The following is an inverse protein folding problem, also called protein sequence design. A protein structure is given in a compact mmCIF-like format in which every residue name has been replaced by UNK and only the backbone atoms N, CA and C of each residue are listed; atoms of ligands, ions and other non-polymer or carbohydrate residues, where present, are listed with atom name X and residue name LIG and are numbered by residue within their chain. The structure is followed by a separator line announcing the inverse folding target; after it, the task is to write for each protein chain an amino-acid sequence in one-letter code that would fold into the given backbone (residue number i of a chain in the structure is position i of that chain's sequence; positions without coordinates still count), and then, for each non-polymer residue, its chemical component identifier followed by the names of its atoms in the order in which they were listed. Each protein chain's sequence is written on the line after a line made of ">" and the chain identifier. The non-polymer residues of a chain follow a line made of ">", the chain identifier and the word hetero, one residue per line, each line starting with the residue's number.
data_IF_802353919276
#
_entry.id   IF_802353919276
#
_cell.length_a   1.000
_cell.length_b   1.000
_cell.length_c   1.000
_cell.angle_alpha   90.00
_cell.angle_beta   90.00
_cell.angle_gamma   90.00
#
_symmetry.space_group_name_H-M   'P 1'
#
loop_
_entity.id
_entity.type
_entity.pdbx_description
1 polymer ?
#
# COMPACT_ATOMS: atom_id res chain seq x y z
N UNK A 1 -27.01 5.26 -2.07
CA UNK A 1 -25.90 6.50 -1.98
C UNK A 1 -24.94 6.30 -1.46
N UNK A 2 -23.59 7.00 -2.13
CA UNK A 2 -22.31 6.60 -1.55
C UNK A 2 -22.60 7.35 -0.18
N UNK A 3 -21.45 6.86 0.77
CA UNK A 3 -21.40 8.08 2.11
C UNK A 3 -20.10 8.40 2.09
N UNK A 4 -19.46 6.78 2.39
CA UNK A 4 -17.65 6.73 2.04
C UNK A 4 -17.40 6.54 1.03
N UNK A 5 -16.06 6.85 0.79
CA UNK A 5 -14.97 7.04 -0.41
C UNK A 5 -13.62 6.40 0.04
N UNK A 6 -13.22 5.23 -0.35
CA UNK A 6 -12.11 4.61 0.03
C UNK A 6 -11.08 4.74 -1.31
N UNK A 7 -9.66 5.46 -0.92
CA UNK A 7 -8.94 5.55 -2.06
C UNK A 7 -7.78 4.54 -1.95
N UNK A 8 -7.44 3.93 -3.15
CA UNK A 8 -5.28 3.97 -2.85
C UNK A 8 -4.75 5.54 -3.38
N UNK A 9 -3.70 5.11 -3.33
CA UNK A 9 -3.02 6.09 -3.52
C UNK A 9 -2.13 5.83 -4.96
N UNK A 10 -1.26 5.53 -5.25
CA UNK A 10 -0.14 5.26 -6.58
C UNK A 10 -0.99 4.60 -7.55
N UNK A 11 -0.98 5.70 -8.20
CA UNK A 11 -1.72 5.02 -9.74
C UNK A 11 -3.54 5.17 -9.62
N UNK A 12 -3.74 5.86 -8.48
CA UNK A 12 -5.00 6.38 -8.34
C UNK A 12 -5.56 7.90 -8.34
N UNK A 13 -4.56 8.53 -7.04
CA UNK A 13 -4.71 9.92 -7.06
C UNK A 13 -3.29 10.29 -7.25
N UNK A 14 -2.32 9.67 -7.19
CA UNK A 14 -0.78 10.16 -7.38
C UNK A 14 -0.21 9.23 -8.69
N UNK A 15 0.22 10.06 -9.48
CA UNK A 15 1.50 9.45 -10.65
C UNK A 15 2.80 9.58 -10.08
N UNK A 16 3.27 8.55 -10.00
CA UNK A 16 4.69 8.23 -9.61
C UNK A 16 5.75 7.79 -10.39
N UNK A 17 7.14 8.22 -10.60
CA UNK A 17 8.12 7.05 -11.33
C UNK A 17 8.96 7.24 -10.27
N UNK A 18 9.03 5.94 -10.27
CA UNK A 18 10.69 5.75 -9.19
C UNK A 18 11.89 4.78 -10.43
N UNK A 19 12.99 4.78 -10.28
CA UNK A 19 14.23 4.44 -10.70
C UNK A 19 14.79 3.90 -9.37
N UNK A 20 15.07 2.78 -8.59
CA UNK A 20 15.53 2.03 -7.91
C UNK A 20 16.90 1.56 -8.61
N UNK A 21 16.99 1.35 -9.90
CA UNK A 21 17.77 0.60 -10.65
C UNK A 21 18.92 1.70 -11.06
N UNK A 22 18.73 2.79 -10.76
CA UNK A 22 19.52 3.62 -11.20
C UNK A 22 20.86 3.79 -10.37
N UNK A 23 21.97 3.85 -11.06
CA UNK A 23 23.57 3.31 -10.21
C UNK A 23 23.66 5.24 -9.50
N UNK A 24 23.21 6.25 -9.85
CA UNK A 24 23.34 6.83 -8.78
C UNK A 24 23.52 6.78 -7.65
N UNK A 25 22.02 6.37 -7.86
CA UNK A 25 20.80 6.04 -6.22
C UNK A 25 21.52 5.56 -5.34
N UNK A 26 22.66 4.32 -5.79
CA UNK A 26 23.16 3.86 -4.76
C UNK A 26 24.48 4.41 -4.70
N UNK A 27 25.33 4.99 -5.26
CA UNK A 27 26.45 5.59 -5.16
C UNK A 27 26.35 6.83 -4.20
N UNK A 28 25.28 7.33 -4.58
CA UNK A 28 25.09 8.29 -3.74
C UNK A 28 24.59 8.07 -2.45
N UNK A 29 23.67 6.72 -1.85
CA UNK A 29 23.50 6.44 -0.53
C UNK A 29 24.10 5.48 -0.37
N UNK A 30 25.48 5.09 -0.64
CA UNK A 30 26.32 4.41 -0.11
C UNK A 30 27.37 5.65 0.79
N UNK A 31 27.78 6.95 -0.07
CA UNK A 31 28.37 7.96 0.19
C UNK A 31 27.27 8.75 1.83
N UNK A 32 26.13 8.28 1.72
CA UNK A 32 25.28 8.57 3.05
C UNK A 32 25.31 8.16 4.16
N UNK A 33 25.30 6.51 3.89
CA UNK A 33 26.17 5.53 5.10
C UNK A 33 27.20 5.72 5.57
N UNK A 34 27.92 6.21 4.85
CA UNK A 34 29.70 6.28 5.01
C UNK A 34 29.70 7.78 5.80
N UNK A 35 29.23 8.82 5.90
CA UNK A 35 28.58 9.82 6.99
C UNK A 35 28.45 9.59 8.20
N UNK A 36 27.78 8.35 8.42
CA UNK A 36 27.30 7.25 9.60
C UNK A 36 28.47 6.33 10.40
N UNK A 37 29.62 6.13 9.31
CA UNK A 37 30.60 5.09 9.48
C UNK A 37 30.10 3.81 8.89
N UNK A 38 28.68 3.81 8.19
CA UNK A 38 28.89 2.58 7.53
C UNK A 38 28.87 2.12 6.30
N UNK A 39 30.53 1.90 5.89
CA UNK A 39 31.23 1.88 4.62
C UNK A 39 30.55 0.72 4.22
N UNK A 40 29.96 0.91 2.29
CA UNK A 40 29.64 0.20 1.44
C UNK A 40 30.05 1.20 0.02
N UNK A 41 29.96 -0.35 -0.77
CA UNK A 41 30.75 0.04 -1.96
C UNK A 41 29.42 0.20 -2.67
N UNK A 42 28.97 1.19 -3.99
CA UNK A 42 27.62 0.83 -4.47
C UNK A 42 26.87 0.16 -4.40
N UNK A 43 27.17 -1.10 -5.33
CA UNK A 43 27.46 -2.13 -6.16
C UNK A 43 26.95 -3.46 -4.60
N UNK A 44 27.35 -3.16 -3.44
CA UNK A 44 27.27 -4.06 -2.23
C UNK A 44 26.63 -3.75 -1.65
N UNK A 45 25.91 -2.60 -1.49
CA UNK A 45 24.83 -1.75 -1.00
C UNK A 45 23.69 -1.94 -1.57
N UNK A 46 23.54 -2.47 -2.45
CA UNK A 46 22.19 -2.70 -3.63
C UNK A 46 21.94 -4.49 -3.23
N UNK A 47 23.13 -4.91 -3.21
CA UNK A 47 23.27 -6.78 -2.74
C UNK A 47 23.09 -6.73 -1.70
N UNK A 48 23.42 -5.87 -0.76
CA UNK A 48 22.88 -5.96 0.90
C UNK A 48 21.69 -5.76 1.17
N UNK A 49 21.34 -4.11 0.87
CA UNK A 49 19.61 -3.98 0.74
C UNK A 49 18.87 -5.42 0.05
N UNK A 50 18.97 -5.40 -1.01
CA UNK A 50 17.98 -6.64 -1.81
C UNK A 50 18.03 -7.65 -0.78
N UNK A 51 19.32 -8.43 -0.09
CA UNK A 51 19.13 -9.67 0.50
C UNK A 51 18.79 -9.15 1.90
N UNK A 52 18.83 -8.24 2.75
CA UNK A 52 17.76 -7.52 3.67
C UNK A 52 16.12 -7.72 3.24
N UNK A 53 16.16 -7.29 2.12
CA UNK A 53 14.18 -7.45 2.06
C UNK A 53 13.91 -8.34 2.15
N UNK A 54 14.39 -9.70 1.17
CA UNK A 54 14.26 -10.66 1.23
C UNK A 54 14.26 -11.82 2.84
N UNK A 55 15.48 -11.50 2.74
CA UNK A 55 15.82 -12.04 4.61
C UNK A 55 14.65 -11.54 4.95
N UNK A 56 14.27 -10.45 5.22
CA UNK A 56 13.17 -10.10 6.01
C UNK A 56 11.53 -10.19 6.36
N UNK A 57 11.27 -10.50 4.86
CA UNK A 57 10.18 -11.24 4.01
C UNK A 57 10.08 -12.31 4.30
N UNK A 58 10.78 -13.31 4.14
CA UNK A 58 10.88 -14.55 4.31
C UNK A 58 10.77 -14.95 6.28
N UNK A 59 11.22 -14.66 6.96
CA UNK A 59 11.22 -14.08 7.79
C UNK A 59 9.78 -14.29 8.68
N UNK A 60 9.28 -12.76 8.37
CA UNK A 60 7.85 -12.26 8.41
C UNK A 60 6.81 -13.88 8.17
N UNK A 61 6.91 -13.87 6.64
CA UNK A 61 6.15 -15.08 6.30
C UNK A 61 6.08 -16.09 7.25
N UNK A 62 7.42 -16.50 7.64
CA UNK A 62 7.41 -18.09 8.64
C UNK A 62 6.30 -18.06 9.63
N UNK A 63 7.12 -16.74 10.32
CA UNK A 63 6.29 -15.83 11.62
C UNK A 63 4.66 -15.92 11.60
N UNK A 64 3.84 -15.50 10.29
CA UNK A 64 2.77 -15.50 9.84
C UNK A 64 2.06 -16.98 9.59
N UNK A 65 2.66 -17.92 9.18
CA UNK A 65 2.50 -19.13 9.04
C UNK A 65 2.58 -20.14 10.30
N UNK A 66 2.81 -19.75 11.23
CA UNK A 66 3.26 -20.47 12.81
C UNK A 66 2.19 -19.60 13.31
N UNK A 67 1.68 -18.74 13.41
CA UNK A 67 0.87 -17.93 13.59
C UNK A 67 -0.88 -18.69 13.52
N UNK A 68 -1.07 -18.72 12.06
CA UNK A 68 -1.85 -19.55 11.56
C UNK A 68 -2.21 -20.46 11.87
N UNK A 69 -1.49 -21.40 12.01
CA UNK A 69 -0.59 -22.89 12.65
C UNK A 69 -1.55 -23.18 13.87
N UNK A 70 -0.86 -22.21 14.89
CA UNK A 70 -1.61 -22.32 16.41
C UNK A 70 -3.33 -21.37 16.35
N UNK A 71 -3.36 -20.84 15.52
CA UNK A 71 -4.44 -19.88 16.09
C UNK A 71 -5.95 -21.83 14.95
N UNK A 72 -5.34 -22.56 14.39
CA UNK A 72 -6.54 -23.70 13.79
C UNK A 72 -6.14 -24.66 14.90
N UNK A 73 -5.07 -25.24 15.62
CA UNK A 73 -5.15 -26.15 16.97
C UNK A 73 -5.93 -25.89 18.29
N UNK A 74 -6.57 -24.62 18.44
CA UNK A 74 -7.63 -23.84 19.37
C UNK A 74 -8.98 -24.30 19.23
N UNK A 75 -9.28 -24.84 18.06
CA UNK A 75 -10.89 -24.92 17.65
C UNK A 75 -11.24 -26.43 17.94
N UNK A 76 -11.75 -26.76 18.99
CA UNK A 76 -12.28 -27.90 19.24
C UNK A 76 -13.19 -28.33 18.17
N UNK A 77 -13.30 -29.83 17.31
CA UNK A 77 -14.36 -30.36 16.43
C UNK A 77 -14.61 -29.72 14.90
N UNK A 78 -13.98 -29.71 14.43
CA UNK A 78 -15.07 -29.60 12.66
C UNK A 78 -14.43 -31.27 11.80
N UNK A 79 -15.17 -31.96 12.92
CA UNK A 79 -15.05 -33.46 12.33
C UNK A 79 -16.28 -33.65 11.68
N UNK A 80 -17.20 -33.01 10.64
CA UNK A 80 -18.30 -33.02 9.60
C UNK A 80 -17.99 -32.12 8.99
N UNK A 81 -16.89 -32.17 7.72
CA UNK A 81 -17.39 -32.02 6.34
C UNK A 81 -17.20 -32.62 5.57
N UNK A 82 -17.97 -32.66 4.58
CA UNK A 82 -18.11 -33.47 3.56
C UNK A 82 -16.77 -33.46 2.73
N UNK A 83 -16.43 -34.36 2.08
CA UNK A 83 -15.73 -34.25 0.85
C UNK A 83 -15.65 -33.98 0.02
N UNK A 84 -16.11 -32.89 -0.47
CA UNK A 84 -16.61 -32.33 -1.74
C UNK A 84 -17.09 -30.73 -2.51
N UNK A 85 -16.63 -30.21 -1.19
CA UNK A 85 -16.32 -28.93 -1.30
C UNK A 85 -14.93 -28.46 -1.02
N UNK A 86 -14.36 -28.73 -2.39
CA UNK A 86 -12.87 -27.58 -2.02
C UNK A 86 -13.02 -26.05 -2.61
N UNK A 87 -13.15 -25.97 -1.34
CA UNK A 87 -12.49 -24.28 -0.70
C UNK A 87 -11.12 -24.32 -0.93
N UNK A 88 -10.31 -24.00 -2.13
CA UNK A 88 -9.12 -23.82 -2.11
C UNK A 88 -8.97 -22.53 -1.59
N UNK A 89 -8.83 -22.91 -0.44
CA UNK A 89 -8.20 -21.11 -0.34
C UNK A 89 -7.46 -20.26 -0.81
N UNK A 90 -8.12 -19.45 -1.42
CA UNK A 90 -7.50 -18.82 -2.84
C UNK A 90 -6.07 -18.34 -2.03
N UNK A 91 -5.04 -18.53 -2.81
CA UNK A 91 -3.73 -17.76 -2.80
C UNK A 91 -3.72 -16.20 -2.98
N UNK A 92 -4.07 -15.99 -1.77
CA UNK A 92 -3.89 -15.06 -1.56
C UNK A 92 -2.18 -14.67 -1.57
N UNK A 93 -1.76 -13.85 -1.81
CA UNK A 93 0.02 -13.42 -2.10
C UNK A 93 -0.06 -12.93 -0.57
N UNK A 94 0.49 -13.87 -0.10
CA UNK A 94 0.91 -13.96 0.98
C UNK A 94 1.58 -13.26 1.22
N UNK A 95 2.49 -12.11 0.79
CA UNK A 95 4.06 -11.09 0.40
C UNK A 95 3.60 -10.60 1.76
N UNK A 96 3.98 -10.85 2.80
CA UNK A 96 3.80 -10.34 4.29
C UNK A 96 4.37 -8.69 4.00
N UNK A 97 4.16 -7.75 4.88
CA UNK A 97 4.29 -6.07 4.62
C UNK A 97 5.44 -6.06 5.84
N UNK A 98 7.04 -5.81 4.83
CA UNK A 98 7.85 -5.64 6.12
C UNK A 98 7.62 -3.91 6.33
N UNK A 99 8.83 -3.73 7.37
CA UNK A 99 9.09 -2.79 7.54
C UNK A 99 10.43 -2.16 7.08
N UNK A 100 10.33 -0.76 6.22
CA UNK A 100 11.71 -1.01 5.22
C UNK A 100 12.28 -0.11 6.50
N UNK A 101 12.27 0.20 7.28
CA UNK A 101 13.26 0.94 8.53
C UNK A 101 14.01 -0.05 9.08
N UNK A 102 13.44 -1.13 9.32
CA UNK A 102 14.19 -2.75 9.51
C UNK A 102 15.57 -2.76 8.43
N UNK A 103 15.19 -2.91 7.33
CA UNK A 103 15.78 -3.08 5.76
C UNK A 103 16.96 -2.15 6.85
N UNK A 104 17.15 -0.76 6.41
CA UNK A 104 18.14 0.43 6.71
C UNK A 104 18.86 0.21 8.13
N UNK A 105 17.73 -0.37 9.65
CA UNK A 105 18.77 -0.38 10.51
C UNK A 105 19.56 -2.01 10.62
N UNK A 106 19.48 -2.89 10.19
CA UNK A 106 20.35 -4.04 9.70
C UNK A 106 21.41 -3.25 8.70
N UNK A 107 21.12 -2.93 7.63
CA UNK A 107 22.22 -2.19 6.84
C UNK A 107 23.28 -1.71 7.51
N UNK A 108 22.80 -0.67 8.64
CA UNK A 108 23.82 -0.33 9.53
C UNK A 108 24.43 -1.07 10.48
N UNK A 109 23.52 -1.98 11.17
CA UNK A 109 24.01 -3.32 11.69
C UNK A 109 25.25 -4.10 11.19
N UNK A 110 25.18 -4.15 9.69
CA UNK A 110 26.54 -5.05 9.48
C UNK A 110 27.48 -4.37 9.30
N UNK A 111 27.52 -2.84 9.49
CA UNK A 111 28.60 -2.13 9.23
C UNK A 111 29.16 -2.10 11.12
N UNK A 112 28.90 -2.49 11.79
CA UNK A 112 28.71 -2.51 13.23
C UNK A 112 28.70 -0.95 13.90
N UNK A 113 27.82 -0.18 12.76
CA UNK A 113 27.25 0.94 13.16
C UNK A 113 25.78 0.62 14.03
N UNK A 114 25.72 1.87 14.95
CA UNK A 114 24.33 1.54 15.97
C UNK A 114 23.93 2.72 15.69
N UNK A 115 22.46 2.44 14.71
CA UNK A 115 21.60 3.36 14.34
C UNK A 115 20.03 3.46 14.91
N UNK A 116 19.79 4.81 15.17
CA UNK A 116 18.26 4.29 16.14
C UNK A 116 17.42 4.47 15.05
N UNK A 117 16.07 4.21 15.26
CA UNK A 117 15.04 4.37 14.30
C UNK A 117 14.85 5.94 13.24
N UNK A 118 15.31 6.37 14.02
CA UNK A 118 15.65 8.28 13.14
C UNK A 118 16.45 8.14 11.94
N UNK A 119 17.45 7.62 12.39
CA UNK A 119 18.07 7.45 11.02
C UNK A 119 18.25 6.66 9.94
N UNK A 120 17.23 5.52 10.39
CA UNK A 120 16.83 4.45 9.41
C UNK A 120 15.66 5.43 8.62
N UNK A 121 14.31 6.26 9.33
CA UNK A 121 13.33 6.99 8.42
C UNK A 121 14.32 7.75 7.54
N UNK A 122 15.33 8.59 7.85
CA UNK A 122 16.15 9.48 7.51
C UNK A 122 16.85 9.08 6.24
N UNK A 123 17.10 8.07 6.45
CA UNK A 123 18.55 7.21 4.90
C UNK A 123 17.19 6.75 4.54
N UNK A 124 16.19 6.17 4.32
CA UNK A 124 14.76 5.36 3.70
C UNK A 124 14.15 7.09 2.83
N UNK A 125 13.92 7.90 3.49
CA UNK A 125 13.74 9.03 2.83
C UNK A 125 14.86 9.55 1.73
N UNK A 126 15.94 9.59 2.47
CA UNK A 126 17.08 10.04 1.13
C UNK A 126 17.21 9.14 0.20
N UNK A 127 16.63 7.67 0.30
CA UNK A 127 16.90 6.82 -0.53
C UNK A 127 15.76 7.14 -1.67
N UNK A 128 14.44 7.03 -1.23
CA UNK A 128 13.36 7.30 -1.98
C UNK A 128 13.33 9.13 -2.57
N UNK A 129 13.90 10.03 -2.11
CA UNK A 129 14.22 11.10 -2.70
C UNK A 129 15.08 10.97 -3.66
N UNK A 130 16.35 10.01 -3.48
CA UNK A 130 17.48 10.06 -4.54
C UNK A 130 16.51 8.98 -5.83
N UNK A 131 15.47 8.02 -5.42
CA UNK A 131 15.18 7.17 -6.58
C UNK A 131 14.13 7.84 -7.23
N UNK A 132 13.18 8.92 -6.48
CA UNK A 132 11.86 9.52 -7.33
C UNK A 132 12.66 10.33 -8.44
N UNK A 133 11.98 10.13 -9.44
CA UNK A 133 11.84 10.79 -10.68
C UNK A 133 10.94 11.86 -11.14
N UNK A 134 9.73 11.72 -10.45
CA UNK A 134 8.57 12.02 -10.50
C UNK A 134 7.42 11.94 -9.40
N UNK A 135 6.65 12.96 -8.91
CA UNK A 135 5.88 12.57 -8.18
C UNK A 135 4.50 14.03 -8.39
N UNK A 136 2.95 13.56 -8.36
CA UNK A 136 2.43 14.58 -8.79
C UNK A 136 1.02 14.24 -8.56
N UNK A 137 -0.34 14.51 -8.32
CA UNK A 137 -1.52 14.54 -8.55
C UNK A 137 -1.70 13.95 -9.98
N UNK A 138 -2.91 13.47 -10.41
CA UNK A 138 -3.11 13.47 -11.42
C UNK A 138 -4.43 14.84 -11.76
N UNK A 139 -4.82 15.38 -13.33
CA UNK A 139 -5.01 16.67 -12.81
C UNK A 139 -6.61 16.50 -12.15
N UNK A 140 -7.59 16.91 -11.84
CA UNK A 140 -8.46 16.99 -11.40
C UNK A 140 -8.50 16.71 -9.55
N UNK A 141 -7.14 16.12 -9.10
CA UNK A 141 -7.91 14.96 -8.02
C UNK A 141 -8.16 16.18 -6.76
N UNK A 142 -7.64 17.49 -6.45
CA UNK A 142 -8.02 18.45 -5.54
C UNK A 142 -9.31 18.91 -5.80
N UNK A 143 -9.86 19.38 -6.70
CA UNK A 143 -11.03 19.76 -6.60
C UNK A 143 -12.52 18.40 -7.03
N UNK A 144 -12.08 17.23 -7.39
CA UNK A 144 -12.58 15.89 -7.27
C UNK A 144 -13.09 16.00 -5.11
N UNK A 145 -11.80 15.42 -4.87
CA UNK A 145 -11.79 15.87 -3.28
C UNK A 145 -12.65 17.01 -2.23
N UNK A 146 -12.04 18.26 -2.70
CA UNK A 146 -12.66 19.10 -2.21
C UNK A 146 -14.60 19.11 -2.63
N UNK A 147 -15.11 18.68 -3.77
CA UNK A 147 -16.29 19.01 -4.30
C UNK A 147 -16.97 17.57 -2.87
N UNK A 148 -16.39 16.47 -3.20
CA UNK A 148 -16.73 15.48 -2.25
C UNK A 148 -16.58 15.58 -0.91
N UNK A 149 -15.80 16.53 -0.52
CA UNK A 149 -15.87 16.77 1.10
C UNK A 149 -16.98 18.03 1.12
N UNK A 150 -17.29 19.13 0.32
CA UNK A 150 -18.32 19.78 0.38
C UNK A 150 -19.93 19.32 0.67
N UNK A 151 -19.86 18.15 -0.05
CA UNK A 151 -21.40 17.58 0.07
C UNK A 151 -21.30 16.57 1.41
N UNK A 152 -20.26 16.84 2.04
CA UNK A 152 -20.22 15.79 3.92
C UNK A 152 -19.60 14.50 3.43
N UNK A 153 -19.00 13.64 1.89
CA UNK A 153 -18.82 12.48 1.96
C UNK A 153 -17.25 12.44 2.97
N UNK A 154 -17.28 11.20 3.61
CA UNK A 154 -15.82 10.75 4.18
C UNK A 154 -14.53 9.94 3.22
N UNK A 155 -13.63 10.42 3.17
CA UNK A 155 -12.49 9.95 2.60
C UNK A 155 -11.49 9.81 2.99
N UNK A 156 -11.22 8.31 2.89
CA UNK A 156 -10.49 7.37 3.44
C UNK A 156 -9.32 7.27 2.26
N UNK A 157 -8.09 6.83 3.12
CA UNK A 157 -7.01 6.39 2.31
C UNK A 157 -6.66 4.70 2.54
N UNK A 158 -6.69 3.76 1.40
CA UNK A 158 -5.68 2.76 1.82
C UNK A 158 -5.24 1.88 0.99
N UNK A 159 -3.70 2.35 1.15
CA UNK A 159 -2.76 2.10 0.03
C UNK A 159 -1.92 1.04 0.84
N UNK A 160 -1.20 0.19 -0.42
CA UNK A 160 -0.91 -0.79 -0.27
C UNK A 160 1.20 0.05 -0.74
N UNK A 161 1.41 0.44 0.63
CA UNK A 161 2.46 1.50 0.85
C UNK A 161 3.18 1.47 2.11
N UNK A 162 4.69 1.64 1.70
CA UNK A 162 5.60 2.22 3.01
C UNK A 162 5.37 3.28 3.37
N UNK A 163 5.18 3.80 4.98
CA UNK A 163 4.51 4.68 5.91
C UNK A 163 5.76 5.37 5.63
N UNK A 164 7.07 4.97 5.97
CA UNK A 164 8.75 5.70 5.95
C UNK A 164 8.78 6.53 4.60
N UNK A 165 8.18 6.03 3.09
CA UNK A 165 8.32 6.89 2.49
C UNK A 165 6.86 7.75 1.80
N UNK A 166 5.69 6.96 1.92
CA UNK A 166 4.94 7.77 1.71
C UNK A 166 4.02 8.90 2.60
N UNK A 167 4.31 8.55 3.65
CA UNK A 167 3.70 9.86 4.75
C UNK A 167 4.47 11.10 4.29
N UNK A 168 5.83 11.21 3.73
CA UNK A 168 5.94 12.72 3.50
C UNK A 168 5.67 12.80 1.85
N UNK A 169 5.51 12.03 1.12
CA UNK A 169 4.94 12.42 -0.29
C UNK A 169 3.37 13.13 -0.27
N UNK A 170 2.44 12.24 0.82
CA UNK A 170 1.52 12.34 0.92
C UNK A 170 1.47 14.31 1.35
N UNK A 171 2.22 14.66 2.31
CA UNK A 171 2.48 16.03 2.54
C UNK A 171 2.79 17.12 2.34
N UNK A 172 4.21 16.43 1.44
CA UNK A 172 4.45 17.11 -0.05
C UNK A 172 3.29 17.50 -1.21
N UNK A 173 2.53 16.89 -1.51
CA UNK A 173 1.42 16.68 -2.38
C UNK A 173 0.01 17.28 -1.39
N UNK A 174 0.14 17.63 -0.28
CA UNK A 174 -0.47 18.14 0.51
C UNK A 174 -2.10 17.71 0.50
N UNK A 175 -2.25 16.53 0.40
CA UNK A 175 -2.97 15.44 0.38
C UNK A 175 -3.72 15.31 1.77
N UNK A 176 -2.77 15.20 2.81
CA UNK A 176 -3.16 14.96 4.32
C UNK A 176 -4.58 15.67 4.31
N UNK A 177 -4.63 16.87 4.36
CA UNK A 177 -5.94 17.92 4.66
C UNK A 177 -7.22 16.99 3.98
N UNK A 178 -7.32 16.22 3.15
CA UNK A 178 -8.57 15.56 2.15
C UNK A 178 -8.99 14.44 3.25
N UNK A 179 -8.15 13.62 3.72
CA UNK A 179 -8.54 12.33 4.66
C UNK A 179 -8.88 12.50 5.80
N UNK A 180 -10.39 12.07 6.19
CA UNK A 180 -10.61 11.53 7.56
C UNK A 180 -9.67 10.66 8.29
N UNK A 181 -9.01 9.55 7.29
CA UNK A 181 -8.05 8.62 7.93
C UNK A 181 -7.60 8.38 6.98
N UNK A 182 -6.08 7.10 7.16
CA UNK A 182 -5.30 7.17 6.33
C UNK A 182 -4.44 5.79 6.84
N UNK A 183 -4.52 4.73 6.11
CA UNK A 183 -3.75 3.19 6.35
C UNK A 183 -3.01 3.23 5.26
N UNK A 184 -1.81 2.61 5.57
CA UNK A 184 -0.95 2.13 4.58
C UNK A 184 -0.25 1.09 5.38
N UNK A 185 -0.33 -0.37 4.24
CA UNK A 185 -0.08 -1.48 4.81
C UNK A 185 1.39 -1.79 5.85
N UNK A 186 2.49 -1.15 5.56
CA UNK A 186 3.20 -1.03 6.57
C UNK A 186 3.26 -1.22 8.07
N UNK A 187 1.76 0.06 8.12
CA UNK A 187 1.68 0.24 9.94
C UNK A 187 0.88 -0.96 10.51
N UNK A 188 0.53 -1.62 9.19
CA UNK A 188 -0.89 -2.86 10.21
C UNK A 188 0.08 -3.96 9.83
N UNK A 189 1.16 -4.21 8.86
CA UNK A 189 1.80 -5.57 8.81
C UNK A 189 1.09 -6.55 7.97
N UNK A 190 -0.38 -5.61 6.77
CA UNK A 190 -1.16 -7.03 5.90
C UNK A 190 -1.41 -5.65 4.87
N UNK A 191 -1.88 -6.54 3.48
CA UNK A 191 -1.93 -5.28 2.57
C UNK A 191 -2.87 -5.88 1.34
N UNK A 192 -3.37 -5.14 0.57
CA UNK A 192 -4.87 -5.27 -0.22
C UNK A 192 -4.07 -6.53 -0.86
N UNK A 193 -4.70 -7.27 -1.59
CA UNK A 193 -6.05 -8.13 -1.21
C UNK A 193 -6.76 -8.29 -0.35
N UNK A 194 -5.48 -9.09 0.86
CA UNK A 194 -5.63 -9.61 2.50
C UNK A 194 -7.46 -8.84 2.94
N UNK A 195 -8.35 -9.64 3.26
CA UNK A 195 -9.66 -8.67 3.50
C UNK A 195 -9.25 -8.27 5.16
N UNK A 196 -8.16 -8.54 5.61
CA UNK A 196 -7.84 -8.49 7.12
C UNK A 196 -7.93 -6.11 6.88
N UNK A 197 -6.89 -6.32 5.87
CA UNK A 197 -6.79 -5.00 6.00
C UNK A 197 -8.10 -3.67 5.05
N UNK A 198 -8.75 -4.21 4.34
CA UNK A 198 -9.98 -3.78 4.71
C UNK A 198 -10.68 -3.56 5.83
N UNK A 199 -11.01 -5.14 6.99
CA UNK A 199 -11.89 -4.93 7.56
C UNK A 199 -11.14 -4.03 9.02
N UNK A 200 -9.71 -4.02 8.66
CA UNK A 200 -9.16 -2.70 9.59
C UNK A 200 -9.39 -1.51 9.35
N UNK A 201 -9.98 -1.19 8.32
CA UNK A 201 -10.50 0.09 7.96
C UNK A 201 -12.13 -0.09 8.40
N UNK A 202 -12.71 -0.80 7.68
CA UNK A 202 -13.69 -0.86 8.19
C UNK A 202 -14.34 -0.61 9.23
N UNK A 203 -13.75 -1.63 10.33
CA UNK A 203 -14.17 -1.63 11.72
C UNK A 203 -13.42 -0.24 12.82
N UNK A 204 -12.57 0.47 12.16
CA UNK A 204 -12.11 1.45 12.50
C UNK A 204 -12.33 2.57 12.82
N UNK A 205 -13.19 2.85 11.45
CA UNK A 205 -14.07 4.03 10.74
C UNK A 205 -15.80 3.83 11.01
N UNK A 206 -15.61 2.29 11.65
CA UNK A 206 -17.29 2.34 11.45
C UNK A 206 -18.18 2.07 10.34
N UNK A 207 -17.35 1.91 8.85
CA UNK A 207 -18.05 2.64 7.75
C UNK A 207 -19.03 1.21 7.59
N UNK A 208 -20.03 1.56 7.34
CA UNK A 208 -21.22 0.95 6.55
C UNK A 208 -20.75 0.66 4.77
N UNK A 209 -20.76 -0.42 4.64
CA UNK A 209 -20.17 -1.24 3.66
C UNK A 209 -20.98 -0.94 2.68
N UNK A 210 -22.35 -1.11 2.60
CA UNK A 210 -23.77 -0.73 1.41
C UNK A 210 -23.41 0.48 0.94
N UNK A 211 -22.72 1.33 1.92
CA UNK A 211 -22.48 2.89 1.70
C UNK A 211 -21.22 3.33 1.33
N UNK A 212 -20.18 2.17 1.17
CA UNK A 212 -18.87 2.87 0.88
C UNK A 212 -18.34 2.36 -0.68
N UNK A 213 -17.73 2.32 -1.06
CA UNK A 213 -16.95 2.65 -2.52
C UNK A 213 -15.16 2.96 -2.41
N UNK A 214 -14.74 1.58 -2.96
CA UNK A 214 -13.54 1.58 -2.87
C UNK A 214 -12.91 1.64 -4.41
N UNK A 215 -11.86 2.84 -4.67
CA UNK A 215 -11.27 3.62 -5.48
C UNK A 215 -10.38 3.14 -5.94
N UNK A 216 -9.81 2.62 -6.82
CA UNK A 216 -8.27 1.97 -7.24
C UNK A 216 -7.26 1.63 -8.35
N UNK A 217 -6.51 1.65 -9.17
CA UNK A 217 -6.24 1.28 -10.12
C UNK A 217 -5.51 -0.12 -10.49
N UNK A 218 -5.80 -1.16 -9.57
CA UNK A 218 -5.18 -2.25 -9.01
C UNK A 218 -6.67 -3.19 -8.93
N UNK A 219 -6.57 -4.52 -10.13
CA UNK A 219 -7.54 -5.24 -10.56
C UNK A 219 -7.57 -6.00 -9.58
N UNK A 220 -6.36 -6.55 -9.12
CA UNK A 220 -6.43 -7.77 -8.05
C UNK A 220 -6.44 -7.30 -6.20
N UNK A 221 -5.10 -6.17 -6.19
CA UNK A 221 -5.49 -5.90 -4.56
C UNK A 221 -6.72 -4.47 -4.57
N UNK A 222 -7.18 -3.90 -5.23
CA UNK A 222 -8.26 -2.61 -4.91
C UNK A 222 -9.53 -3.45 -5.25
N UNK A 223 -9.97 -3.75 -6.26
CA UNK A 223 -10.94 -3.98 -6.61
C UNK A 223 -11.69 -5.43 -6.51
N UNK A 224 -10.68 -6.93 -6.61
CA UNK A 224 -11.35 -8.15 -6.35
C UNK A 224 -11.16 -8.02 -4.54
N UNK A 225 -10.20 -7.68 -3.85
CA UNK A 225 -9.93 -7.25 -2.39
C UNK A 225 -10.62 -6.32 -2.13
N UNK A 226 -11.68 -5.26 -2.34
CA UNK A 226 -13.26 -4.57 -1.73
C UNK A 226 -14.47 -5.48 -1.84
N UNK A 227 -14.48 -5.98 -3.26
CA UNK A 227 -15.43 -6.98 -3.55
C UNK A 227 -15.37 -8.30 -2.38
N UNK A 228 -14.24 -8.67 -2.12
CA UNK A 228 -13.99 -9.97 -0.90
C UNK A 228 -14.51 -9.58 0.12
N UNK A 229 -14.23 -8.09 0.43
CA UNK A 229 -15.03 -7.21 1.65
C UNK A 229 -16.43 -6.72 1.54
N UNK A 230 -16.93 -7.20 0.27
CA UNK A 230 -18.40 -6.65 0.53
C UNK A 230 -18.68 -5.34 0.07
N UNK A 231 -17.19 -4.74 -0.40
CA UNK A 231 -17.51 -3.52 -0.51
C UNK A 231 -18.50 -3.30 -2.23
N UNK A 232 -18.52 -1.59 -2.91
CA UNK A 232 -18.28 -1.57 -4.41
C UNK A 232 -16.98 -1.12 -4.50
N UNK A 233 -16.95 -1.54 -5.86
CA UNK A 233 -15.38 -1.08 -6.52
C UNK A 233 -15.77 -0.70 -7.58
N UNK A 234 -14.73 0.77 -7.85
CA UNK A 234 -14.39 1.72 -9.07
C UNK A 234 -13.10 1.45 -9.56
N UNK A 235 -12.62 1.01 -10.67
CA UNK A 235 -11.87 0.37 -11.28
C UNK A 235 -11.35 1.83 -11.79
N UNK A 236 -10.09 2.85 -11.50
CA UNK A 236 -9.88 3.80 -12.79
C UNK A 236 -8.64 3.45 -13.34
N UNK A 237 -8.75 3.34 -14.90
CA UNK A 237 -7.85 3.13 -15.81
C UNK A 237 -6.73 4.04 -15.81
N UNK A 238 -5.33 3.66 -15.28
CA UNK A 238 -4.24 4.88 -15.46
C UNK A 238 -2.98 3.84 -15.88
N UNK A 239 -2.11 5.05 -16.00
CA UNK A 239 -0.72 4.26 -16.88
C UNK A 239 0.23 3.56 -15.67
N UNK A 240 -0.23 3.74 -14.69
CA UNK A 240 0.06 2.97 -13.43
C UNK A 240 -0.57 1.56 -13.20
N UNK A 241 -1.47 1.11 -14.13
CA UNK A 241 -2.58 0.12 -13.62
C UNK A 241 -1.89 -0.77 -14.14
N UNK A 242 -1.28 -2.09 -13.68
CA UNK A 242 -1.26 -3.85 -13.77
C UNK A 242 -1.96 -4.04 -15.44
N UNK A 243 -1.58 -4.58 -16.14
CA UNK A 243 -1.97 -5.62 -16.94
C UNK A 243 -2.75 -6.87 -16.90
N UNK A 244 -3.81 -6.66 -16.57
CA UNK A 244 -5.01 -7.67 -15.71
C UNK A 244 -6.14 -7.44 -16.50
N UNK A 245 -7.24 -8.36 -16.26
CA UNK A 245 -8.30 -8.21 -16.81
C UNK A 245 -9.15 -7.88 -15.29
N UNK A 246 -9.81 -6.36 -15.71
CA UNK A 246 -10.90 -6.41 -14.34
C UNK A 246 -12.13 -6.68 -14.31
N UNK A 247 -12.67 -7.66 -14.40
CA UNK A 247 -14.21 -8.51 -14.51
C UNK A 247 -15.33 -7.94 -13.24
N UNK A 248 -14.82 -7.23 -12.45
CA UNK A 248 -15.52 -7.47 -11.25
C UNK A 248 -15.93 -6.43 -10.73
N UNK A 249 -15.52 -4.74 -11.33
CA UNK A 249 -15.50 -3.85 -10.83
C UNK A 249 -17.15 -3.21 -11.26
N UNK A 250 -17.94 -2.61 -10.38
CA UNK A 250 -18.79 -2.03 -10.78
C UNK A 250 -18.79 -0.38 -11.62
N UNK A 251 -17.69 -0.06 -11.71
CA UNK A 251 -17.75 1.01 -12.80
C UNK A 251 -16.13 0.70 -13.37
N UNK A 252 -15.81 1.21 -14.39
CA UNK A 252 -14.44 1.58 -15.02
C UNK A 252 -14.75 3.28 -15.60
N UNK A 253 -13.36 3.22 -15.06
CA UNK A 253 -12.86 4.88 -15.95
C UNK A 253 -11.77 5.20 -16.18
N UNK A 254 -11.83 5.58 -17.60
CA UNK A 254 -10.16 5.25 -18.45
C UNK A 254 -9.58 6.51 -17.85
N UNK A 255 -8.45 6.54 -18.60
CA UNK A 255 -7.42 7.82 -18.40
C UNK A 255 -7.39 8.63 -17.04
N UNK A 256 -7.55 7.74 -15.89
CA UNK A 256 -7.78 9.14 -14.86
C UNK A 256 -8.39 10.19 -14.92
N UNK A 257 -9.72 9.81 -15.93
CA UNK A 257 -10.60 11.04 -15.85
C UNK A 257 -11.51 11.32 -14.51
N UNK A 258 -10.95 12.46 -13.74
CA UNK A 258 -11.08 12.91 -12.13
C UNK A 258 -12.74 13.43 -12.14
N UNK A 259 -12.92 13.61 -13.15
CA UNK A 259 -14.30 14.81 -13.60
C UNK A 259 -15.33 13.21 -14.11
N UNK A 260 -14.91 12.78 -14.48
CA UNK A 260 -16.06 11.62 -15.01
C UNK A 260 -16.02 10.72 -13.14
N UNK A 261 -15.38 10.47 -12.62
CA UNK A 261 -15.36 10.30 -10.94
C UNK A 261 -16.04 10.86 -10.31
N UNK A 262 -15.68 11.76 -10.00
CA UNK A 262 -16.29 12.77 -9.42
C UNK A 262 -18.22 12.75 -9.52
N UNK A 263 -18.83 13.01 -10.95
CA UNK A 263 -20.10 12.76 -10.79
C UNK A 263 -20.36 11.26 -10.71
N UNK A 264 -19.42 10.42 -11.32
CA UNK A 264 -20.24 8.61 -10.45
C UNK A 264 -20.44 8.85 -8.73
N UNK A 265 -19.44 9.53 -7.89
CA UNK A 265 -19.10 9.52 -6.82
C UNK A 265 -20.41 10.62 -6.14
N UNK A 266 -20.78 11.82 -7.12
CA UNK A 266 -21.92 12.68 -6.17
C UNK A 266 -23.32 11.54 -6.96
N UNK A 267 -23.56 10.50 -7.22
CA UNK A 267 -24.06 10.00 -7.84
C UNK A 267 -25.31 11.07 -9.29
N UNK A 268 -24.49 11.80 -9.96
CA UNK A 268 -24.69 12.12 -10.89
C UNK A 268 -24.93 11.40 -12.51
N UNK A 269 -24.45 10.06 -12.32
CA UNK A 269 -24.26 9.25 -13.56
C UNK A 269 -25.41 7.97 -13.62
#
# INVERSE_FOLDING_TARGET
>A
MIQSCIFDLYGTLVDIHTDEGNPEVWKKLALFFSYYGADYEPEELKEAYSLQVRKLTETFRKEQEKKAEKENDGQPDKKNRNPGEGTESPEYESSPEIQMEEVFLQLYRERGVEADRTLAVHTGQFFRSLSTEYLRLYDGVEIMLSSLRKVGKKIYLLSNAQSIFTAHEIKALHLDRWFDRMFLSSDYGCKKPDPRFFETLLNTCEIDRNTAVMIGNDGTCDIQGAKRAGLSAVYLHTNLSPVETVAEADAVIEGADMIQLEKLLLGEL
#
